data_IF_585097326338
#
_entry.id   IF_585097326338
#
_cell.length_a   1.000
_cell.length_b   1.000
_cell.length_c   1.000
_cell.angle_alpha   90.00
_cell.angle_beta   90.00
_cell.angle_gamma   90.00
#
_symmetry.space_group_name_H-M   'P 1'
#
loop_
_entity.id
_entity.type
_entity.pdbx_description
1 polymer ?
#
# COMPACT_ATOMS: atom_id res chain seq x y z
N UNK A 1 11.06 -10.84 8.99
CA UNK A 1 10.94 -10.07 8.78
C UNK A 1 10.31 -9.89 7.25
N UNK A 2 9.21 -9.67 6.72
CA UNK A 2 8.54 -10.69 5.62
C UNK A 2 9.22 -9.19 4.69
N UNK A 3 10.27 -9.45 3.41
CA UNK A 3 10.93 -8.87 2.44
C UNK A 3 9.99 -8.06 1.75
N UNK A 4 8.93 -8.64 1.09
CA UNK A 4 8.19 -8.22 0.18
C UNK A 4 7.25 -6.56 0.60
N UNK A 5 7.44 -6.54 1.43
CA UNK A 5 6.52 -5.16 1.99
C UNK A 5 8.16 -3.81 1.85
N UNK A 6 9.39 -4.58 1.65
CA UNK A 6 10.15 -3.30 1.90
C UNK A 6 10.67 -2.53 0.75
N UNK A 7 10.70 -1.48 0.79
CA UNK A 7 10.93 -0.35 -0.97
C UNK A 7 12.66 -1.53 -1.09
N UNK A 8 12.91 -0.32 -2.47
CA UNK A 8 13.71 -0.72 -3.02
C UNK A 8 15.01 0.30 -2.62
N UNK A 9 15.31 0.72 -1.96
CA UNK A 9 15.97 1.70 -1.14
C UNK A 9 16.27 0.67 0.12
N UNK A 10 15.81 -0.26 0.60
CA UNK A 10 16.13 -0.40 2.09
C UNK A 10 16.50 -1.88 1.55
N UNK A 11 15.88 -2.84 -0.07
CA UNK A 11 16.77 -4.05 -0.43
C UNK A 11 17.59 -3.54 -0.30
N UNK A 12 17.98 -2.28 -1.41
CA UNK A 12 19.29 -1.69 -1.63
C UNK A 12 20.31 -1.48 -0.46
N UNK A 13 20.02 -1.35 0.99
CA UNK A 13 21.00 -0.79 2.08
C UNK A 13 21.51 0.33 1.75
N UNK A 14 20.20 1.85 1.63
CA UNK A 14 21.00 2.25 0.82
C UNK A 14 21.03 3.56 2.49
N UNK A 15 21.38 4.37 2.58
CA UNK A 15 21.31 5.11 3.94
C UNK A 15 20.54 6.38 4.03
N UNK A 16 19.63 6.04 5.25
CA UNK A 16 18.06 7.09 4.74
C UNK A 16 18.30 7.78 6.18
N UNK A 17 18.06 9.11 6.00
CA UNK A 17 17.35 10.09 6.93
C UNK A 17 15.97 9.58 7.71
N UNK A 18 15.65 10.78 8.56
CA UNK A 18 13.91 10.52 8.68
C UNK A 18 13.05 10.66 7.72
N UNK A 19 13.53 11.76 6.38
CA UNK A 19 12.40 11.76 5.12
C UNK A 19 12.56 10.47 4.23
N UNK A 20 14.06 9.85 4.12
CA UNK A 20 13.88 8.52 3.09
C UNK A 20 12.94 7.58 4.42
N UNK A 21 13.18 7.45 5.65
CA UNK A 21 12.42 6.21 6.42
C UNK A 21 10.93 6.26 6.34
N UNK A 22 10.12 7.40 5.95
CA UNK A 22 9.17 7.76 5.87
C UNK A 22 8.74 7.33 4.22
N UNK A 23 9.46 7.42 3.44
CA UNK A 23 9.06 6.90 2.02
C UNK A 23 9.21 5.86 1.62
N UNK A 24 9.91 5.25 2.73
CA UNK A 24 9.95 3.72 3.09
C UNK A 24 8.79 2.87 3.51
N UNK A 25 8.36 3.80 4.73
CA UNK A 25 7.04 3.85 5.09
C UNK A 25 5.51 3.71 3.77
N UNK A 26 5.65 4.64 3.18
CA UNK A 26 4.97 4.94 2.03
C UNK A 26 4.95 3.66 0.97
N UNK A 27 6.02 3.49 0.78
CA UNK A 27 5.93 1.96 -0.29
C UNK A 27 5.12 0.93 0.53
N UNK A 28 5.72 0.12 1.47
CA UNK A 28 4.93 -0.71 2.17
C UNK A 28 3.46 -0.33 2.61
N UNK A 29 3.37 0.88 2.43
CA UNK A 29 1.63 1.54 2.67
C UNK A 29 1.32 0.67 1.11
N UNK A 30 1.70 1.40 0.28
CA UNK A 30 1.00 0.74 -1.70
C UNK A 30 0.69 -0.79 -1.16
N UNK A 31 2.12 -1.62 -0.68
CA UNK A 31 1.76 -3.40 -0.97
C UNK A 31 0.87 -3.64 0.27
N UNK A 32 0.44 -3.07 1.23
CA UNK A 32 -0.70 -3.17 1.67
C UNK A 32 -2.02 -3.07 1.45
N UNK A 33 -1.92 -1.97 0.89
CA UNK A 33 -3.43 -1.08 0.36
C UNK A 33 -4.10 -2.03 -0.83
N UNK A 34 -2.89 -2.71 -1.50
CA UNK A 34 -2.54 -3.47 -2.57
C UNK A 34 -3.29 -4.87 -2.21
N UNK A 35 -2.41 -5.83 -1.25
CA UNK A 35 -3.02 -6.78 -0.71
C UNK A 35 -4.41 -6.89 0.16
N UNK A 36 -5.06 -5.40 0.76
CA UNK A 36 -6.22 -5.85 1.30
C UNK A 36 -7.47 -5.44 -0.13
N UNK A 37 -6.92 -5.07 -1.10
CA UNK A 37 -8.16 -4.86 -1.96
C UNK A 37 -7.60 -6.40 -3.31
N UNK A 38 -6.61 -6.84 -3.30
CA UNK A 38 -6.79 -7.80 -4.15
C UNK A 38 -7.13 -9.53 -3.49
N UNK A 39 -7.10 -9.46 -2.23
CA UNK A 39 -7.28 -10.28 -1.14
C UNK A 39 -5.87 -11.54 -1.41
N UNK A 40 -4.88 -11.04 -2.17
CA UNK A 40 -3.87 -12.01 -2.31
C UNK A 40 -2.36 -11.93 -1.52
N UNK A 41 -1.49 -12.46 -1.98
CA UNK A 41 0.06 -12.60 -1.15
C UNK A 41 0.64 -11.34 -2.39
N UNK A 42 1.22 -10.60 -1.44
CA UNK A 42 2.08 -9.49 -2.81
C UNK A 42 3.24 -10.76 -2.83
N UNK A 43 3.62 -10.42 -4.10
CA UNK A 43 4.52 -11.29 -5.04
C UNK A 43 4.53 -12.96 -5.18
N UNK A 44 3.49 -13.14 -4.91
CA UNK A 44 3.16 -14.64 -4.22
C UNK A 44 3.62 -15.35 -5.26
N UNK A 45 3.91 -14.90 -6.85
CA UNK A 45 4.85 -15.90 -7.70
C UNK A 45 6.37 -15.82 -7.66
N UNK A 46 7.00 -14.78 -6.66
CA UNK A 46 8.23 -14.29 -6.54
C UNK A 46 9.08 -15.01 -5.86
N UNK A 47 10.29 -15.99 -5.75
CA UNK A 47 10.66 -16.45 -4.40
C UNK A 47 11.41 -15.99 -3.70
N UNK A 48 11.22 -16.37 -2.81
CA UNK A 48 11.76 -15.15 -1.51
C UNK A 48 13.20 -14.79 -1.51
N UNK A 49 13.92 -15.76 -2.28
CA UNK A 49 15.44 -15.72 -2.20
C UNK A 49 15.43 -14.67 -3.90
N UNK A 50 14.52 -14.65 -3.95
CA UNK A 50 14.54 -13.56 -5.47
C UNK A 50 14.61 -12.21 -5.20
N UNK A 51 12.90 -11.87 -4.34
CA UNK A 51 12.50 -10.42 -3.54
C UNK A 51 13.88 -9.57 -3.89
N UNK A 52 14.70 -9.49 -2.55
CA UNK A 52 15.73 -8.77 -2.78
C UNK A 52 16.35 -8.21 -4.34
N UNK A 53 16.32 -8.78 -5.06
CA UNK A 53 16.83 -8.70 -6.63
C UNK A 53 15.58 -7.80 -7.48
N UNK A 54 14.82 -8.47 -7.53
CA UNK A 54 13.06 -8.17 -8.41
C UNK A 54 12.92 -6.67 -7.50
N UNK A 55 13.26 -6.56 -6.43
CA UNK A 55 12.44 -5.44 -5.72
C UNK A 55 13.74 -4.33 -5.70
N UNK A 56 14.53 -4.51 -5.56
CA UNK A 56 15.90 -3.57 -5.50
C UNK A 56 16.24 -3.28 -6.70
N UNK A 57 15.89 -3.63 -8.10
CA UNK A 57 16.44 -3.68 -9.71
C UNK A 57 15.64 -2.26 -9.95
N UNK A 58 14.15 -1.91 -8.71
CA UNK A 58 13.83 -0.94 -9.44
C UNK A 58 13.07 -0.77 -10.66
N UNK A 59 12.56 -2.02 -11.81
CA UNK A 59 11.62 -2.19 -12.56
C UNK A 59 10.23 -2.07 -12.59
N UNK A 60 9.46 -0.90 -12.90
CA UNK A 60 7.99 -0.49 -12.37
C UNK A 60 7.29 -1.50 -13.04
N UNK A 61 7.42 -2.27 -14.00
CA UNK A 61 6.87 -3.41 -14.00
C UNK A 61 7.26 -4.75 -13.56
N UNK A 62 7.74 -4.51 -12.40
CA UNK A 62 8.20 -6.03 -11.66
C UNK A 62 8.40 -6.05 -10.02
N UNK A 63 8.71 -4.66 -9.95
CA UNK A 63 9.33 -4.25 -8.02
C UNK A 63 8.24 -3.84 -7.71
N UNK A 64 7.02 -3.58 -8.20
CA UNK A 64 5.59 -4.21 -7.23
C UNK A 64 4.51 -4.64 -7.92
N UNK A 65 3.48 -5.23 -7.03
CA UNK A 65 2.77 -6.29 -7.48
C UNK A 65 2.18 -5.30 -8.24
N UNK A 66 1.10 -6.31 -9.53
CA UNK A 66 0.57 -5.80 -10.41
C UNK A 66 -0.50 -5.28 -10.20
N UNK A 67 -1.00 -3.54 -10.78
CA UNK A 67 -1.90 -2.91 -10.40
C UNK A 67 -3.41 -3.31 -11.15
N UNK A 68 -4.55 -4.23 -10.20
CA UNK A 68 -5.45 -4.75 -10.80
C UNK A 68 -5.89 -3.66 -12.20
N UNK A 69 -6.17 -4.19 -13.30
CA UNK A 69 -6.30 -3.40 -14.72
C UNK A 69 -8.09 -3.26 -14.97
N UNK A 70 -8.52 -3.91 -14.24
CA UNK A 70 -10.44 -4.13 -14.08
C UNK A 70 -10.85 -3.62 -12.48
N UNK A 71 -10.25 -2.94 -11.76
CA UNK A 71 -10.61 -2.31 -10.50
C UNK A 71 -11.31 -1.27 -11.43
N UNK A 72 -12.83 -1.00 -10.43
CA UNK A 72 -13.78 0.51 -11.11
C UNK A 72 -13.16 1.56 -10.30
N UNK A 73 -11.74 1.24 -9.27
CA UNK A 73 -11.64 2.31 -8.33
C UNK A 73 -10.79 2.97 -9.14
N UNK A 74 -10.87 4.55 -9.45
CA UNK A 74 -9.98 5.03 -10.37
C UNK A 74 -8.75 5.53 -9.01
N UNK A 75 -8.90 5.49 -7.49
CA UNK A 75 -8.35 6.35 -6.64
C UNK A 75 -7.32 5.43 -6.39
N UNK A 76 -8.04 4.33 -5.94
CA UNK A 76 -6.89 3.00 -5.84
C UNK A 76 -5.98 2.82 -6.68
N UNK A 77 -5.80 3.20 -8.25
CA UNK A 77 -4.76 3.26 -9.04
C UNK A 77 -4.30 4.07 -8.71
N UNK A 78 -4.40 5.66 -8.31
CA UNK A 78 -3.60 7.07 -8.23
C UNK A 78 -2.77 6.77 -6.79
N UNK A 79 -3.60 5.79 -5.47
CA UNK A 79 -2.61 5.67 -4.71
C UNK A 79 -1.50 4.70 -4.64
N UNK A 80 -1.79 3.79 -5.34
CA UNK A 80 -0.43 2.68 -5.66
C UNK A 80 0.38 3.20 -6.22
N UNK A 81 0.12 3.70 -7.63
CA UNK A 81 1.32 4.82 -7.96
C UNK A 81 1.83 5.67 -7.55
N UNK A 82 1.40 6.10 -7.03
CA UNK A 82 1.80 7.51 -6.01
C UNK A 82 2.62 6.63 -5.02
N UNK A 83 2.77 5.53 -4.25
CA UNK A 83 3.21 4.84 -3.81
C UNK A 83 4.39 4.24 -4.01
N UNK A 84 4.30 3.83 -5.42
CA UNK A 84 5.30 3.11 -6.21
C UNK A 84 6.74 3.90 -6.90
N UNK A 85 6.96 4.78 -6.63
CA UNK A 85 7.88 5.33 -7.46
C UNK A 85 9.37 5.06 -7.09
N UNK A 86 9.95 4.74 -7.36
CA UNK A 86 11.49 3.79 -7.20
C UNK A 86 12.30 4.70 -6.86
N UNK A 87 12.38 6.06 -7.47
CA UNK A 87 12.44 7.06 -6.41
C UNK A 87 11.99 7.83 -4.91
N UNK A 88 12.28 7.52 -4.19
CA UNK A 88 11.74 7.69 -2.76
C UNK A 88 11.13 8.77 -2.79
N UNK A 89 12.15 10.35 -3.39
CA UNK A 89 11.50 11.23 -3.15
C UNK A 89 10.15 11.99 -3.74
N UNK A 90 10.35 11.02 -5.02
CA UNK A 90 8.58 11.33 -5.55
C UNK A 90 7.57 11.12 -4.92
N UNK A 91 7.68 9.63 -4.00
CA UNK A 91 6.74 9.27 -3.23
C UNK A 91 6.01 10.50 -2.81
N UNK A 92 4.12 10.36 -2.52
CA UNK A 92 3.39 10.87 -2.10
C UNK A 92 3.93 10.95 -0.50
N UNK A 93 3.30 12.24 0.35
CA UNK A 93 3.47 11.62 1.63
C UNK A 93 2.29 11.59 2.69
N UNK A 94 2.09 11.14 3.56
CA UNK A 94 1.10 10.10 4.38
C UNK A 94 -0.17 11.42 4.21
N UNK A 95 -0.03 12.79 4.55
CA UNK A 95 -0.65 14.11 4.27
C UNK A 95 -1.55 13.97 3.46
N UNK A 96 -0.94 13.77 2.07
CA UNK A 96 -1.47 13.48 0.92
C UNK A 96 -2.21 12.12 0.71
N UNK A 97 -1.69 11.14 0.82
CA UNK A 97 -2.41 9.81 1.16
C UNK A 97 -3.75 9.77 1.67
N UNK A 98 -3.81 10.35 3.23
CA UNK A 98 -4.77 10.43 3.77
C UNK A 98 -6.20 11.48 3.24
N UNK A 99 -5.93 12.15 2.18
CA UNK A 99 -6.52 12.86 0.85
C UNK A 99 -7.60 11.96 0.29
N UNK A 100 -5.92 11.41 -0.38
CA UNK A 100 -6.71 10.34 -1.43
C UNK A 100 -7.31 8.81 -0.88
N UNK A 101 -7.07 8.69 0.46
CA UNK A 101 -7.83 7.59 1.36
C UNK A 101 -9.31 8.26 0.73
N UNK A 102 -9.36 9.05 1.65
CA UNK A 102 -10.62 9.77 1.84
C UNK A 102 -11.73 9.51 0.13
N UNK A 103 -11.23 9.84 -0.77
CA UNK A 103 -11.48 10.42 -2.00
C UNK A 103 -11.97 8.53 -2.68
N UNK A 104 -10.90 7.86 -2.20
CA UNK A 104 -11.45 6.44 -2.76
C UNK A 104 -12.90 5.89 -1.59
N UNK A 105 -12.68 6.04 -0.62
CA UNK A 105 -14.08 5.65 0.91
C UNK A 105 -15.10 6.18 -0.04
N UNK A 106 -14.87 7.82 -0.07
CA UNK A 106 -16.71 7.62 -1.13
C UNK A 106 -16.58 7.08 -2.21
N UNK A 107 -15.46 6.84 -3.51
CA UNK A 107 -15.45 5.38 -4.65
C UNK A 107 -16.00 4.75 -3.96
N UNK A 108 -15.42 3.31 -3.35
CA UNK A 108 -16.07 2.50 -2.71
C UNK A 108 -17.57 2.65 -2.17
N UNK A 109 -18.09 3.53 -1.56
CA UNK A 109 -19.16 3.90 -0.94
C UNK A 109 -20.31 4.41 -1.81
N UNK A 110 -20.02 4.96 -2.34
CA UNK A 110 -21.01 5.19 -3.72
C UNK A 110 -21.35 3.93 -4.58
N UNK A 111 -20.29 3.51 -4.78
CA UNK A 111 -20.51 1.75 -5.49
C UNK A 111 -21.20 1.05 -5.04
N UNK A 112 -21.22 0.88 -3.54
CA UNK A 112 -21.80 -0.17 -2.14
C UNK A 112 -23.26 0.67 -1.67
N UNK A 113 -24.16 0.03 -2.04
CA UNK A 113 -25.67 -0.06 -1.80
C UNK A 113 -25.88 -0.58 0.01
N UNK A 114 -24.89 -1.24 -0.08
CA UNK A 114 -24.43 -2.00 1.66
C UNK A 114 -23.22 -1.04 2.74
N UNK A 115 -22.27 -0.78 2.05
CA UNK A 115 -21.09 -0.03 2.45
C UNK A 115 -21.34 0.38 3.82
N UNK A 116 -22.83 1.35 4.35
CA UNK A 116 -22.89 1.50 5.60
C UNK A 116 -23.00 0.44 6.73
N UNK A 117 -23.67 -0.41 6.69
CA UNK A 117 -23.60 -1.37 7.21
C UNK A 117 -22.09 -2.64 7.67
N UNK A 118 -21.54 -2.78 7.01
CA UNK A 118 -20.41 -2.80 7.06
C UNK A 118 -19.45 -2.18 8.24
N UNK A 119 -19.18 -1.09 7.28
CA UNK A 119 -18.59 0.54 7.97
C UNK A 119 -18.62 0.36 9.70
N UNK A 120 -20.01 0.36 9.63
CA UNK A 120 -20.62 0.70 11.40
C UNK A 120 -19.81 -0.73 12.01
N UNK A 121 -20.06 -1.66 11.84
CA UNK A 121 -19.45 -2.74 12.16
C UNK A 121 -18.06 -2.50 12.48
N UNK A 122 -17.39 -2.20 11.34
CA UNK A 122 -15.56 -2.22 10.72
C UNK A 122 -15.43 -1.32 12.08
N UNK A 123 -16.29 0.13 12.30
CA UNK A 123 -16.05 0.96 13.25
C UNK A 123 -16.25 0.68 14.62
N UNK A 124 -17.11 -0.18 14.89
CA UNK A 124 -17.59 -0.80 16.18
C UNK A 124 -16.11 -2.01 16.40
N UNK A 125 -15.54 -2.35 15.89
CA UNK A 125 -14.20 -3.30 15.82
C UNK A 125 -12.64 -2.39 16.26
N UNK A 126 -12.74 -1.08 15.47
CA UNK A 126 -12.07 -0.58 15.97
C UNK A 126 -11.52 -0.15 17.17
N UNK A 127 -13.08 0.27 17.31
CA UNK A 127 -12.75 1.08 19.30
C UNK A 127 -12.52 -0.48 20.24
N UNK A 128 -13.55 -1.28 20.10
CA UNK A 128 -13.36 -2.68 20.60
C UNK A 128 -11.73 -3.18 20.57
N UNK A 129 -10.76 -2.82 19.82
CA UNK A 129 -8.81 -3.31 19.71
C UNK A 129 -8.48 -2.11 20.35
N UNK A 130 -9.22 -0.77 20.27
CA UNK A 130 -8.46 0.48 21.02
C UNK A 130 -8.72 0.02 22.66
N UNK A 131 -9.63 -0.28 22.91
CA UNK A 131 -10.24 -0.11 24.17
C UNK A 131 -9.26 -1.48 25.33
N UNK A 132 -8.86 -2.53 23.89
CA UNK A 132 -8.41 -3.94 25.13
C UNK A 132 -6.51 -3.46 24.93
N UNK A 133 -6.46 -2.48 24.40
CA UNK A 133 -4.65 -2.30 24.37
C UNK A 133 -3.82 -1.15 25.04
N UNK A 134 -5.43 -0.93 25.58
CA UNK A 134 -4.88 0.68 27.09
C UNK A 134 -4.64 -0.38 28.10
#
# INVERSE_FOLDING_TARGET
QDDRYLAPEVHNKQQQDLSGKKKADAWSFGIVVWEMFSCRAPFESVPTTALATVIGAGDDRTCHPPIPADTEFGMLKVILLNSWFVDAKLRSSFANYTKLAADLQKEVTDASESAEDKLAFWMTECKRWGAVNQ
#
